data_IF_499652373409
#
_entry.id   IF_499652373409
#
_cell.length_a   1.000
_cell.length_b   1.000
_cell.length_c   1.000
_cell.angle_alpha   90.00
_cell.angle_beta   90.00
_cell.angle_gamma   90.00
#
_symmetry.space_group_name_H-M   'P 1'
#
loop_
_entity.id
_entity.type
_entity.pdbx_description
1 polymer ?
#
# COMPACT_ATOMS: atom_id res chain seq x y z
N UNK A 1 -41.55 -34.64 -40.46
CA UNK A 1 -39.57 -34.56 -39.79
C UNK A 1 -39.06 -35.17 -41.02
N UNK A 2 -39.15 -34.71 -42.72
CA UNK A 2 -38.41 -34.23 -43.59
C UNK A 2 -36.98 -33.59 -43.71
N UNK A 3 -36.66 -32.86 -43.25
CA UNK A 3 -35.42 -32.05 -43.02
C UNK A 3 -33.89 -32.94 -43.04
N UNK A 4 -33.79 -34.08 -43.29
CA UNK A 4 -32.89 -34.72 -43.68
C UNK A 4 -32.56 -35.49 -44.63
N UNK A 5 -33.76 -35.90 -45.81
CA UNK A 5 -33.83 -37.00 -46.23
C UNK A 5 -33.94 -36.58 -47.80
N UNK A 6 -33.74 -35.40 -48.20
CA UNK A 6 -33.41 -35.06 -49.53
C UNK A 6 -31.95 -33.90 -49.44
N UNK A 7 -31.49 -33.86 -48.77
CA UNK A 7 -30.33 -33.50 -48.91
C UNK A 7 -28.59 -33.98 -49.82
N UNK A 8 -28.36 -33.14 -50.55
CA UNK A 8 -27.38 -33.86 -51.49
C UNK A 8 -26.02 -34.08 -50.33
N UNK A 9 -25.42 -35.48 -49.95
CA UNK A 9 -24.15 -35.31 -49.36
C UNK A 9 -23.85 -34.36 -48.91
N UNK A 10 -23.04 -33.57 -49.78
CA UNK A 10 -21.84 -32.59 -50.20
C UNK A 10 -22.63 -31.46 -49.20
N UNK A 11 -23.72 -31.13 -49.39
CA UNK A 11 -24.73 -30.10 -48.04
C UNK A 11 -24.74 -30.56 -46.71
N UNK A 12 -24.89 -32.02 -46.39
CA UNK A 12 -25.37 -32.49 -45.20
C UNK A 12 -23.50 -32.18 -44.28
N UNK A 13 -22.57 -32.44 -44.88
CA UNK A 13 -21.04 -32.60 -45.15
C UNK A 13 -20.73 -30.66 -44.86
N UNK A 14 -21.29 -29.89 -45.79
CA UNK A 14 -21.16 -28.63 -45.59
C UNK A 14 -21.27 -27.68 -44.12
N UNK A 15 -22.61 -28.44 -43.85
CA UNK A 15 -23.81 -28.01 -42.90
C UNK A 15 -22.86 -28.21 -41.22
N UNK A 16 -22.29 -29.37 -41.00
CA UNK A 16 -21.79 -30.20 -40.17
C UNK A 16 -20.32 -29.41 -40.14
N UNK A 17 -19.72 -29.24 -41.13
CA UNK A 17 -18.55 -28.57 -41.24
C UNK A 17 -18.58 -26.64 -40.37
N UNK A 18 -19.76 -26.37 -41.04
CA UNK A 18 -19.94 -24.88 -40.61
C UNK A 18 -20.16 -24.84 -39.31
N UNK A 19 -20.72 -25.99 -38.49
CA UNK A 19 -21.06 -25.93 -36.94
C UNK A 19 -19.91 -25.66 -36.49
N UNK A 20 -19.09 -27.12 -36.86
CA UNK A 20 -17.83 -26.71 -36.27
C UNK A 20 -16.94 -25.74 -36.45
N UNK A 21 -16.99 -24.77 -37.62
CA UNK A 21 -16.48 -23.79 -37.98
C UNK A 21 -16.87 -22.69 -36.75
N UNK A 22 -18.33 -22.27 -36.76
CA UNK A 22 -19.06 -21.98 -35.93
C UNK A 22 -18.32 -21.65 -34.32
N UNK A 23 -18.47 -23.26 -33.98
CA UNK A 23 -17.72 -23.60 -32.75
C UNK A 23 -16.62 -22.74 -32.24
N UNK A 24 -15.54 -22.89 -33.30
CA UNK A 24 -14.20 -22.51 -32.78
C UNK A 24 -14.13 -21.12 -33.18
N UNK A 25 -14.69 -20.59 -34.00
CA UNK A 25 -14.91 -19.08 -33.86
C UNK A 25 -15.08 -18.38 -32.36
N UNK A 26 -16.65 -19.01 -31.83
CA UNK A 26 -16.94 -18.56 -30.67
C UNK A 26 -16.29 -19.27 -29.51
N UNK A 27 -15.51 -20.29 -29.76
CA UNK A 27 -13.82 -20.50 -28.31
C UNK A 27 -13.13 -19.28 -28.51
N UNK A 28 -12.82 -18.52 -29.94
CA UNK A 28 -12.12 -18.22 -29.68
C UNK A 28 -12.45 -16.71 -29.50
N UNK A 29 -13.49 -16.42 -30.05
CA UNK A 29 -13.83 -15.11 -28.97
C UNK A 29 -13.64 -15.11 -27.54
N UNK A 30 -14.44 -16.12 -27.21
CA UNK A 30 -14.65 -16.23 -25.62
C UNK A 30 -13.16 -15.80 -25.19
N UNK A 31 -12.08 -17.08 -25.56
CA UNK A 31 -10.37 -16.82 -25.37
C UNK A 31 -10.50 -14.96 -25.46
N UNK A 32 -10.72 -14.63 -25.98
CA UNK A 32 -10.18 -13.17 -26.17
C UNK A 32 -10.64 -12.24 -24.85
N UNK A 33 -11.95 -12.49 -24.88
CA UNK A 33 -12.84 -12.04 -24.21
C UNK A 33 -12.25 -12.06 -22.46
N UNK A 34 -12.27 -13.59 -21.69
CA UNK A 34 -11.48 -13.89 -20.66
C UNK A 34 -10.07 -13.24 -20.84
N UNK A 35 -9.26 -13.06 -21.63
CA UNK A 35 -7.81 -13.00 -21.88
C UNK A 35 -7.58 -11.68 -21.67
N UNK A 36 -8.78 -10.73 -22.18
CA UNK A 36 -8.84 -9.07 -21.72
C UNK A 36 -9.18 -8.77 -20.17
N UNK A 37 -10.01 -10.14 -19.58
CA UNK A 37 -10.50 -9.54 -18.13
C UNK A 37 -9.63 -9.97 -17.50
N UNK A 38 -8.68 -11.16 -17.80
CA UNK A 38 -7.62 -11.26 -16.76
C UNK A 38 -6.51 -10.29 -16.95
N UNK A 39 -6.57 -9.71 -18.41
CA UNK A 39 -5.34 -8.93 -18.45
C UNK A 39 -5.50 -7.22 -17.52
N UNK A 40 -6.98 -6.94 -17.56
CA UNK A 40 -7.46 -6.00 -16.90
C UNK A 40 -7.34 -6.00 -15.31
N UNK A 41 -7.40 -6.92 -14.32
CA UNK A 41 -7.50 -7.88 -13.65
C UNK A 41 -5.89 -7.54 -12.92
N UNK A 42 -5.34 -7.80 -13.43
CA UNK A 42 -3.68 -7.99 -13.54
C UNK A 42 -2.88 -6.43 -13.69
N UNK A 43 -3.34 -5.97 -14.63
CA UNK A 43 -3.10 -4.65 -14.27
C UNK A 43 -3.75 -3.49 -13.29
N UNK A 44 -4.60 -4.05 -13.09
CA UNK A 44 -5.37 -3.35 -11.15
C UNK A 44 -4.48 -4.09 -10.23
N UNK A 45 -4.01 -5.32 -10.22
CA UNK A 45 -3.41 -5.70 -9.01
C UNK A 45 -1.86 -5.24 -9.20
N UNK A 46 -0.98 -4.97 -10.15
CA UNK A 46 -0.27 -4.78 -10.49
C UNK A 46 0.07 -3.45 -10.11
N UNK A 47 -0.47 -2.06 -10.39
CA UNK A 47 -0.93 -0.80 -10.64
C UNK A 47 -1.16 -0.17 -9.25
N UNK A 48 -2.19 -1.04 -9.00
CA UNK A 48 -2.53 -0.16 -7.82
C UNK A 48 -2.56 -0.55 -6.42
N UNK A 49 -2.40 -2.34 -6.27
CA UNK A 49 -2.32 -2.75 -4.85
C UNK A 49 -0.99 -2.68 -4.78
N UNK A 50 0.18 -2.63 -5.66
CA UNK A 50 1.39 -2.58 -5.33
C UNK A 50 1.92 -1.51 -5.16
N UNK A 51 1.26 -0.47 -5.85
CA UNK A 51 1.49 1.45 -5.37
C UNK A 51 0.67 1.24 -4.21
N UNK A 52 -0.35 0.68 -3.63
CA UNK A 52 -0.92 1.06 -2.64
C UNK A 52 0.19 0.57 -1.19
N UNK A 53 0.65 -1.01 -1.40
CA UNK A 53 1.41 -1.58 -0.73
C UNK A 53 2.90 -0.87 -0.67
N UNK A 54 3.17 -0.45 -1.44
CA UNK A 54 4.30 0.87 -1.53
C UNK A 54 4.49 1.77 -0.73
N UNK A 55 3.28 2.37 -0.54
CA UNK A 55 2.95 3.77 0.07
C UNK A 55 2.81 3.38 1.57
N UNK A 56 1.63 2.17 1.70
CA UNK A 56 2.37 1.76 3.19
C UNK A 56 3.55 1.43 3.79
N UNK A 57 4.37 0.60 3.16
CA UNK A 57 5.75 0.68 3.28
C UNK A 57 6.52 1.64 3.48
N UNK A 58 6.44 2.73 2.69
CA UNK A 58 6.73 3.97 2.92
C UNK A 58 6.44 4.79 4.64
N UNK A 59 5.20 4.47 4.41
CA UNK A 59 4.71 4.95 5.74
C UNK A 59 5.05 3.90 6.99
N UNK A 60 5.25 3.17 7.37
CA UNK A 60 5.45 2.04 7.87
C UNK A 60 7.29 2.11 7.75
N UNK A 61 8.34 2.34 7.03
CA UNK A 61 9.39 3.03 7.22
C UNK A 61 9.32 4.22 8.16
N UNK A 62 8.78 5.58 7.61
CA UNK A 62 9.20 6.45 8.18
C UNK A 62 9.07 6.74 9.55
N UNK A 63 8.34 5.89 9.72
CA UNK A 63 7.92 5.12 11.40
C UNK A 63 9.06 5.09 11.97
N UNK A 64 9.43 3.94 12.15
CA UNK A 64 10.44 3.30 12.29
C UNK A 64 11.96 3.90 11.75
N UNK A 65 12.20 4.99 10.87
CA UNK A 65 13.18 5.62 10.84
C UNK A 65 13.13 7.00 11.86
N UNK A 66 11.88 7.94 11.78
CA UNK A 66 11.77 8.97 12.74
C UNK A 66 12.21 8.02 14.11
N UNK A 67 11.71 6.80 14.60
CA UNK A 67 12.10 6.49 15.90
C UNK A 67 13.24 6.13 15.99
N UNK A 68 14.17 6.27 15.09
CA UNK A 68 15.89 5.39 15.35
C UNK A 68 16.59 6.93 15.40
N UNK A 69 16.09 8.06 14.57
CA UNK A 69 16.20 9.40 14.61
C UNK A 69 16.13 10.42 16.24
N UNK A 70 15.12 10.11 16.41
CA UNK A 70 14.44 10.28 17.72
C UNK A 70 15.68 9.63 18.96
N UNK A 71 15.80 8.46 18.61
CA UNK A 71 16.92 8.17 19.87
C UNK A 71 18.43 8.54 19.77
N UNK A 72 18.59 8.56 18.50
CA UNK A 72 19.79 9.09 18.20
C UNK A 72 19.86 10.62 18.84
N UNK A 73 18.89 11.23 18.89
CA UNK A 73 18.97 12.69 18.97
C UNK A 73 19.19 12.80 20.72
N UNK A 74 18.18 12.03 21.77
CA UNK A 74 18.32 11.86 23.38
C UNK A 74 19.96 10.79 23.05
N UNK A 75 20.42 10.71 22.70
CA UNK A 75 21.51 9.55 23.18
C UNK A 75 23.00 10.07 22.87
N UNK A 76 22.86 11.13 21.71
CA UNK A 76 24.09 11.91 21.23
C UNK A 76 24.57 12.83 22.08
N UNK A 77 25.22 13.29 22.25
CA UNK A 77 26.21 14.68 22.97
C UNK A 77 26.20 15.46 22.37
N UNK A 78 26.36 15.64 20.64
CA UNK A 78 26.94 16.45 19.59
C UNK A 78 25.75 17.01 19.33
N UNK A 79 26.21 18.03 19.66
CA UNK A 79 24.91 18.78 19.01
C UNK A 79 24.55 19.17 17.68
N UNK A 80 25.57 18.69 16.56
CA UNK A 80 25.76 19.20 15.07
C UNK A 80 24.68 17.64 14.89
N UNK A 81 25.37 16.36 15.16
CA UNK A 81 24.61 15.16 15.33
C UNK A 81 23.15 15.86 15.66
N UNK A 82 22.82 16.54 16.35
CA UNK A 82 20.89 16.51 16.72
C UNK A 82 20.37 17.57 16.16
N UNK A 83 21.10 18.20 15.43
CA UNK A 83 20.55 19.23 14.28
C UNK A 83 20.13 18.19 12.82
N UNK A 84 21.04 17.69 12.54
CA UNK A 84 21.22 16.81 11.40
C UNK A 84 19.87 15.85 11.50
N UNK A 85 19.80 15.10 12.70
CA UNK A 85 19.17 14.52 12.93
C UNK A 85 17.62 14.89 12.64
N UNK A 86 17.55 16.16 13.53
CA UNK A 86 16.09 16.82 13.40
C UNK A 86 15.73 17.30 12.05
N UNK A 87 16.95 17.63 11.19
CA UNK A 87 16.45 18.14 9.79
C UNK A 87 16.06 16.77 9.07
N UNK A 88 16.58 15.67 9.09
CA UNK A 88 16.00 14.26 8.53
C UNK A 88 14.41 14.20 8.85
N UNK A 89 14.31 14.08 10.19
CA UNK A 89 12.67 13.99 10.35
C UNK A 89 11.94 14.70 10.10
N UNK A 90 12.24 16.26 9.63
CA UNK A 90 11.21 17.12 8.81
C UNK A 90 11.10 16.75 7.62
N UNK A 91 12.47 16.16 7.05
CA UNK A 91 11.86 15.57 5.54
C UNK A 91 11.40 14.18 5.43
N UNK A 92 11.79 13.13 6.70
CA UNK A 92 10.62 11.83 6.55
C UNK A 92 9.57 12.25 6.73
N UNK A 93 8.65 13.15 7.37
CA UNK A 93 7.74 13.77 7.98
C UNK A 93 7.18 14.06 6.54
N UNK A 94 7.85 14.91 5.69
CA UNK A 94 6.78 15.45 4.32
C UNK A 94 6.93 14.20 3.59
N UNK A 95 7.60 13.36 3.78
CA UNK A 95 7.70 12.07 2.55
C UNK A 95 6.14 11.19 3.45
N UNK A 96 5.61 11.00 4.77
CA UNK A 96 5.07 10.43 5.36
C UNK A 96 3.51 11.16 4.66
N UNK A 97 3.65 12.44 4.97
CA UNK A 97 2.39 13.06 4.54
C UNK A 97 1.82 12.98 3.27
N UNK A 98 3.11 13.17 1.63
CA UNK A 98 2.48 12.79 0.36
C UNK A 98 2.55 11.52 0.33
N UNK A 99 3.19 10.32 0.93
CA UNK A 99 2.49 9.04 0.81
C UNK A 99 1.09 8.79 1.30
N UNK A 100 1.07 8.96 2.67
CA UNK A 100 -0.65 9.09 3.17
C UNK A 100 -1.41 9.29 2.22
N UNK A 101 -1.27 10.44 1.81
CA UNK A 101 -2.28 11.81 0.95
C UNK A 101 -2.52 10.63 -0.06
N UNK A 102 -1.18 10.12 -0.90
CA UNK A 102 -1.52 9.07 -2.18
C UNK A 102 -2.19 7.68 -1.97
N UNK A 103 -2.06 7.22 -0.59
CA UNK A 103 -2.37 6.14 -0.74
C UNK A 103 -4.19 6.23 0.10
N UNK A 104 -4.59 7.23 0.81
CA UNK A 104 -5.84 7.67 0.98
C UNK A 104 -6.75 7.79 -0.51
N UNK A 105 -6.10 8.63 -1.12
CA UNK A 105 -6.95 8.81 -3.01
C UNK A 105 -6.85 7.58 -3.49
N UNK A 106 -6.18 6.87 -3.55
CA UNK A 106 -6.22 5.33 -3.45
C UNK A 106 -6.89 4.28 -3.11
N UNK A 107 -7.46 4.53 -2.23
CA UNK A 107 -8.06 3.33 -1.13
C UNK A 107 -9.69 3.90 -1.45
N UNK A 108 -10.26 2.78 -2.06
CA UNK A 108 -11.30 2.71 -2.52
C UNK A 108 -12.52 1.91 -1.74
N UNK A 109 -12.00 0.86 -1.38
CA UNK A 109 -12.77 -0.37 -0.04
C UNK A 109 -12.83 0.31 1.12
N UNK A 110 -13.72 0.58 1.67
CA UNK A 110 -14.29 0.89 3.41
C UNK A 110 -13.22 0.43 4.15
N UNK A 111 -13.37 -1.05 4.00
CA UNK A 111 -12.29 -1.67 5.37
C UNK A 111 -11.08 -0.80 4.98
N UNK A 112 -10.17 -0.60 3.90
CA UNK A 112 -8.72 0.19 4.02
C UNK A 112 -8.82 1.66 4.29
N UNK A 113 -10.09 2.30 4.01
CA UNK A 113 -10.44 3.23 4.65
C UNK A 113 -10.27 3.76 6.18
N UNK A 114 -11.10 3.01 6.39
CA UNK A 114 -11.27 2.39 7.89
C UNK A 114 -9.78 2.02 8.90
N UNK A 115 -8.47 1.58 8.30
CA UNK A 115 -7.49 1.74 8.37
C UNK A 115 -6.47 1.99 8.73
N UNK A 116 -6.70 2.80 7.08
CA UNK A 116 -5.76 4.45 7.34
C UNK A 116 -6.39 5.57 8.21
N UNK A 117 -7.55 5.18 8.63
CA UNK A 117 -8.19 6.14 9.45
C UNK A 117 -7.84 6.17 10.98
N UNK A 118 -7.83 4.91 11.25
CA UNK A 118 -7.30 4.41 12.70
C UNK A 118 -5.86 4.35 12.72
N UNK A 119 -5.33 4.53 11.77
CA UNK A 119 -3.69 4.61 11.53
C UNK A 119 -3.66 6.46 11.81
N UNK A 120 -3.98 7.32 11.05
CA UNK A 120 -3.76 8.21 11.24
C UNK A 120 -4.28 8.85 12.75
N UNK A 121 -5.28 8.40 13.62
CA UNK A 121 -5.81 8.25 14.90
C UNK A 121 -4.52 8.06 15.85
N UNK A 122 -3.88 7.16 15.82
CA UNK A 122 -2.79 6.75 16.16
C UNK A 122 -1.61 7.00 16.06
N UNK A 123 -1.16 7.86 14.66
CA UNK A 123 0.29 8.84 14.37
C UNK A 123 -0.51 10.24 15.05
N UNK A 124 -1.39 10.86 15.57
CA UNK A 124 -1.48 11.71 16.10
C UNK A 124 -1.10 11.32 17.57
N UNK A 125 -1.68 10.83 18.25
CA UNK A 125 -0.76 10.68 19.58
C UNK A 125 0.33 10.24 19.51
N UNK A 126 1.27 9.76 18.99
CA UNK A 126 2.13 9.56 19.08
C UNK A 126 3.10 10.51 18.61
N UNK A 127 2.88 11.66 17.75
CA UNK A 127 3.02 13.09 17.44
C UNK A 127 3.38 13.71 18.49
N UNK A 128 2.56 13.90 19.16
CA UNK A 128 3.15 14.73 20.78
C UNK A 128 4.10 14.17 21.21
N UNK A 129 4.01 13.12 21.87
CA UNK A 129 5.42 12.82 22.39
C UNK A 129 6.98 12.82 22.13
N UNK A 130 6.53 12.01 20.29
CA UNK A 130 7.62 12.52 20.03
C UNK A 130 8.47 14.13 19.46
N UNK A 131 7.26 14.98 19.32
CA UNK A 131 7.88 16.50 19.55
C UNK A 131 7.97 16.93 21.03
N UNK A 132 7.76 16.46 22.27
CA UNK A 132 8.06 16.63 23.52
C UNK A 132 9.93 15.70 23.50
N UNK A 133 9.88 14.97 23.34
CA UNK A 133 10.83 14.17 23.27
C UNK A 133 12.07 14.51 22.58
N UNK A 134 12.11 15.20 20.92
CA UNK A 134 12.98 15.83 20.28
C UNK A 134 13.12 17.13 20.89
N UNK A 135 12.37 17.92 21.56
CA UNK A 135 12.33 19.11 22.06
C UNK A 135 13.48 19.35 23.38
N UNK A 136 13.11 18.34 24.31
CA UNK A 136 13.86 18.16 25.44
C UNK A 136 15.57 17.13 24.90
N UNK A 137 15.33 16.69 24.05
CA UNK A 137 16.44 15.88 23.40
C UNK A 137 17.13 16.89 22.87
N UNK A 138 16.99 18.41 22.15
CA UNK A 138 17.53 18.96 21.56
C UNK A 138 18.19 20.00 22.60
N UNK A 139 17.29 20.05 24.04
CA UNK A 139 17.86 20.99 24.89
C UNK A 139 19.08 20.56 25.80
N UNK A 140 19.36 19.25 25.68
CA UNK A 140 20.39 18.34 26.44
C UNK A 140 19.72 17.89 27.59
N UNK A 141 18.50 17.72 27.90
CA UNK A 141 17.34 17.12 29.05
C UNK A 141 17.63 15.70 28.52
N UNK A 142 18.48 14.93 28.84
CA UNK A 142 18.64 13.67 28.37
C UNK A 142 18.23 12.90 29.11
N UNK A 143 17.65 13.25 30.57
CA UNK A 143 17.10 12.15 32.09
C UNK A 143 15.34 11.97 31.27
N UNK A 144 14.75 13.20 30.61
CA UNK A 144 13.33 13.52 30.47
C UNK A 144 13.02 12.82 29.27
N UNK A 145 13.84 13.32 27.93
CA UNK A 145 13.84 12.67 26.99
C UNK A 145 14.10 11.22 26.64
N UNK A 146 14.95 10.37 27.79
CA UNK A 146 14.89 9.19 27.96
C UNK A 146 13.13 8.30 28.08
N UNK A 147 13.09 9.28 28.98
CA UNK A 147 11.86 8.75 29.68
C UNK A 147 10.36 9.02 29.03
N UNK A 148 10.54 10.03 27.94
CA UNK A 148 9.55 9.93 26.85
C UNK A 148 9.80 9.20 25.91
N UNK A 149 10.92 9.01 25.61
CA UNK A 149 11.73 7.96 24.34
C UNK A 149 10.88 6.44 24.74
N UNK A 150 10.99 6.57 26.28
CA UNK A 150 10.88 5.05 26.77
C UNK A 150 9.13 5.07 26.30
N UNK A 151 8.24 5.89 26.72
CA UNK A 151 6.71 5.99 26.35
C UNK A 151 6.63 5.70 24.90
N UNK A 152 6.93 6.52 24.08
CA UNK A 152 7.30 6.39 22.50
C UNK A 152 7.56 5.09 22.11
N UNK A 153 8.29 4.04 22.59
CA UNK A 153 8.90 3.08 21.96
C UNK A 153 7.86 2.03 22.26
N UNK A 154 6.90 2.28 23.30
CA UNK A 154 5.67 1.18 23.91
C UNK A 154 4.32 1.48 22.67
N UNK A 155 4.27 2.46 22.06
CA UNK A 155 3.68 3.47 21.78
C UNK A 155 4.08 2.80 20.16
N UNK A 156 4.83 2.56 19.78
CA UNK A 156 5.80 2.24 18.31
C UNK A 156 5.52 0.57 18.43
N UNK A 157 5.17 0.43 19.04
CA UNK A 157 5.56 -1.36 19.55
C UNK A 157 4.07 -2.14 19.00
N UNK A 158 2.97 -0.89 19.58
CA UNK A 158 1.67 -1.27 19.13
C UNK A 158 1.45 -1.06 17.87
N UNK A 159 2.46 -0.17 17.00
CA UNK A 159 1.54 -0.28 15.54
C UNK A 159 2.57 -1.60 14.47
N UNK A 160 3.19 -2.08 15.48
CA UNK A 160 4.38 -2.97 14.38
C UNK A 160 3.35 -4.32 14.89
N UNK A 161 2.98 -4.55 15.92
CA UNK A 161 2.60 -5.96 16.28
C UNK A 161 0.65 -6.32 15.73
N UNK A 162 -0.01 -5.05 15.23
CA UNK A 162 -1.06 -5.02 14.66
C UNK A 162 -1.12 -5.43 13.17
N UNK A 163 -0.07 -5.39 12.73
CA UNK A 163 0.01 -6.21 10.86
C UNK A 163 0.06 -7.56 10.67
#
# INVERSE_FOLDING_TARGET
MKLFTDVKIGKRLGIGFGIILALMVINVVIGIIYLQTISNNLDRIVKVNNTKARYANDIRKAFSDITYLIGQIVTTSDSAAREEAKKKIDAIRGKYKVSMERLEKLETNKEGQDLIKKLKEEAAKGRDVNNQTIEHGMSGNTKEASEKFAELSKIVENYITVA
#
